data_IF_921011613501
#
_entry.id   IF_921011613501
#
_cell.length_a   1.000
_cell.length_b   1.000
_cell.length_c   1.000
_cell.angle_alpha   90.00
_cell.angle_beta   90.00
_cell.angle_gamma   90.00
#
_symmetry.space_group_name_H-M   'P 1'
#
loop_
_entity.id
_entity.type
_entity.pdbx_description
1 polymer ?
#
# COMPACT_ATOMS: atom_id res chain seq x y z
N UNK A 1 -6.45 -14.53 19.23
CA UNK A 1 -7.33 -13.63 20.51
C UNK A 1 -6.45 -13.32 21.08
N UNK A 2 -5.99 -12.31 21.52
CA UNK A 2 -6.78 -11.06 20.71
C UNK A 2 -6.21 -9.79 21.40
N UNK A 3 -5.17 -9.68 20.79
CA UNK A 3 -4.50 -8.30 21.57
C UNK A 3 -4.74 -7.09 19.90
N UNK A 4 -5.22 -5.88 20.66
CA UNK A 4 -5.31 -5.05 19.86
C UNK A 4 -4.30 -4.46 19.60
N UNK A 5 -3.60 -4.21 18.28
CA UNK A 5 -2.46 -3.54 17.80
C UNK A 5 -2.80 -2.29 17.06
N UNK A 6 -2.55 -1.27 18.31
CA UNK A 6 -2.76 0.12 17.74
C UNK A 6 -1.62 0.47 16.72
N UNK A 7 -1.81 1.34 15.74
CA UNK A 7 -1.77 1.52 14.75
C UNK A 7 -1.65 2.95 14.79
N UNK A 8 -0.54 3.62 14.03
CA UNK A 8 -0.05 4.92 13.14
C UNK A 8 -1.61 5.15 12.46
N UNK A 9 -1.97 6.74 12.74
CA UNK A 9 -2.93 6.95 11.53
C UNK A 9 -2.48 6.47 10.30
N UNK A 10 -1.33 6.76 9.57
CA UNK A 10 -0.75 6.55 8.42
C UNK A 10 -0.91 5.27 7.63
N UNK A 11 -0.52 4.16 9.01
CA UNK A 11 -0.38 2.99 8.77
C UNK A 11 -1.86 2.44 8.53
N UNK A 12 -2.71 2.86 9.66
CA UNK A 12 -3.95 2.72 9.25
C UNK A 12 -4.91 3.00 8.14
N UNK A 13 -4.60 4.64 7.59
CA UNK A 13 -5.03 4.76 6.36
C UNK A 13 -4.83 4.30 5.09
N UNK A 14 -3.22 3.01 5.22
CA UNK A 14 -3.16 2.33 4.12
C UNK A 14 -3.74 1.06 4.16
N UNK A 15 -3.96 0.81 5.36
CA UNK A 15 -4.37 -0.36 5.47
C UNK A 15 -6.31 -0.42 4.80
N UNK A 16 -6.69 0.31 5.50
CA UNK A 16 -8.32 0.72 5.26
C UNK A 16 -8.45 1.02 3.93
N UNK A 17 -7.65 1.44 3.26
CA UNK A 17 -7.70 1.81 1.68
C UNK A 17 -7.19 0.74 0.81
N UNK A 18 -6.45 -0.14 1.53
CA UNK A 18 -6.00 -1.49 1.05
C UNK A 18 -7.39 -2.58 1.03
N UNK A 19 -7.96 -2.51 2.20
CA UNK A 19 -9.02 -3.36 1.97
C UNK A 19 -10.21 -2.83 1.22
N UNK A 20 -10.50 -1.24 0.82
CA UNK A 20 -11.54 -1.09 0.04
C UNK A 20 -10.94 -1.64 -0.93
N UNK A 21 -9.55 -1.25 -1.75
CA UNK A 21 -9.00 -1.97 -3.00
C UNK A 21 -9.44 -3.17 -3.25
N UNK A 22 -9.19 -3.86 -2.25
CA UNK A 22 -9.60 -5.51 -2.06
C UNK A 22 -11.10 -5.89 -2.41
N UNK A 23 -12.10 -5.57 -1.66
CA UNK A 23 -13.17 -5.38 -1.87
C UNK A 23 -13.81 -4.96 -3.56
N UNK A 24 -13.26 -4.01 -4.04
CA UNK A 24 -13.70 -2.98 -5.23
C UNK A 24 -13.36 -3.94 -6.42
N UNK A 25 -11.86 -4.97 -5.97
CA UNK A 25 -11.33 -5.28 -6.94
C UNK A 25 -11.48 -7.28 -7.38
N UNK A 26 -12.45 -7.62 -6.11
CA UNK A 26 -13.03 -8.75 -6.09
C UNK A 26 -11.35 -9.62 -5.45
N UNK A 27 -10.44 -9.46 -4.93
CA UNK A 27 -9.41 -9.81 -4.53
C UNK A 27 -8.60 -10.00 -5.34
N UNK A 28 -8.15 -8.97 -6.41
CA UNK A 28 -7.45 -9.10 -7.35
C UNK A 28 -5.86 -8.28 -6.88
N UNK A 29 -6.78 -7.21 -6.18
CA UNK A 29 -5.69 -6.38 -4.94
C UNK A 29 -5.52 -6.79 -3.45
N UNK A 30 -4.15 -7.48 -3.41
CA UNK A 30 -4.31 -7.95 -1.83
C UNK A 30 -2.91 -8.01 -1.40
N UNK A 31 -3.48 -7.29 0.15
CA UNK A 31 -1.97 -7.24 0.82
C UNK A 31 -1.53 -8.95 1.53
N UNK A 32 -1.82 -9.20 1.07
CA UNK A 32 -1.07 -11.09 1.69
C UNK A 32 -0.37 -11.88 0.98
N UNK A 33 -0.43 -10.91 -0.56
CA UNK A 33 0.58 -11.55 -1.55
C UNK A 33 1.91 -11.79 -1.37
N UNK A 34 2.49 -10.77 -0.10
CA UNK A 34 3.60 -11.04 0.41
C UNK A 34 4.59 -12.31 0.52
N UNK A 35 3.50 -13.12 0.82
CA UNK A 35 3.96 -14.65 1.25
C UNK A 35 4.63 -15.39 -0.38
N UNK A 36 3.52 -15.15 -1.60
CA UNK A 36 4.22 -15.03 -3.12
C UNK A 36 5.25 -14.38 -3.48
N UNK A 37 5.18 -13.27 -3.28
CA UNK A 37 6.48 -12.88 -3.73
C UNK A 37 7.63 -13.13 -2.98
N UNK A 38 7.61 -13.89 -1.89
CA UNK A 38 8.69 -14.04 -0.98
C UNK A 38 9.13 -15.43 -1.73
N UNK A 39 7.84 -16.61 -1.92
CA UNK A 39 8.56 -17.93 -2.97
C UNK A 39 8.73 -17.48 -4.17
N UNK A 40 8.65 -16.25 -4.53
CA UNK A 40 9.25 -15.88 -6.25
C UNK A 40 10.47 -15.44 -5.80
N UNK A 41 10.91 -15.37 -4.58
CA UNK A 41 12.27 -14.48 -4.36
C UNK A 41 12.60 -12.94 -4.51
N UNK A 42 11.34 -12.01 -4.86
CA UNK A 42 11.06 -10.79 -5.32
C UNK A 42 10.98 -9.77 -3.90
N UNK A 43 11.23 -10.70 -2.70
CA UNK A 43 11.62 -9.46 -1.04
C UNK A 43 12.73 -10.44 -0.43
N UNK A 44 13.72 -9.65 0.40
CA UNK A 44 14.62 -9.97 0.69
C UNK A 44 14.52 -11.36 1.38
N UNK A 45 15.76 -12.15 1.83
CA UNK A 45 15.68 -13.70 1.86
C UNK A 45 15.45 -13.94 3.49
N UNK A 46 14.10 -14.88 3.41
CA UNK A 46 13.73 -15.18 5.02
C UNK A 46 13.67 -16.43 5.11
N UNK A 47 14.07 -17.14 6.55
CA UNK A 47 14.35 -18.18 6.93
C UNK A 47 12.42 -18.88 6.93
N UNK A 48 11.68 -18.43 6.91
CA UNK A 48 10.19 -18.67 7.25
C UNK A 48 9.27 -18.25 6.32
N UNK A 49 8.76 -18.55 5.49
CA UNK A 49 7.69 -17.40 4.41
C UNK A 49 6.04 -18.39 4.93
N UNK A 50 5.20 -17.48 5.32
CA UNK A 50 3.74 -18.37 5.99
C UNK A 50 2.98 -18.63 4.76
N UNK A 51 1.95 -19.32 5.08
CA UNK A 51 1.51 -20.14 3.89
C UNK A 51 0.41 -19.32 3.50
N UNK A 52 0.29 -18.65 2.08
CA UNK A 52 -1.31 -17.72 1.69
C UNK A 52 -1.89 -19.06 1.63
N UNK A 53 -3.27 -18.47 1.94
CA UNK A 53 -4.67 -18.71 2.08
C UNK A 53 -5.45 -18.27 1.19
N UNK A 54 -5.94 -18.56 0.39
CA UNK A 54 -7.60 -17.38 0.08
C UNK A 54 -8.57 -16.82 0.15
N UNK A 55 -8.75 -16.20 0.39
CA UNK A 55 -10.48 -15.84 0.92
C UNK A 55 -10.17 -15.83 2.43
N UNK A 56 -8.98 -16.22 3.10
CA UNK A 56 -8.56 -15.66 4.56
C UNK A 56 -8.27 -14.51 5.30
N UNK A 57 -8.93 -13.18 5.41
CA UNK A 57 -8.25 -12.30 6.22
C UNK A 57 -7.13 -12.44 7.47
N UNK A 58 -6.20 -11.46 7.25
CA UNK A 58 -5.16 -11.72 8.04
C UNK A 58 -5.08 -11.21 9.19
N UNK A 59 -6.23 -10.12 9.22
CA UNK A 59 -6.42 -8.91 10.20
C UNK A 59 -7.76 -8.34 9.96
N UNK A 60 -8.91 -7.95 10.92
CA UNK A 60 -10.20 -7.17 11.16
C UNK A 60 -9.63 -5.73 11.92
N UNK A 61 -9.93 -4.94 11.67
CA UNK A 61 -10.18 -3.49 12.22
C UNK A 61 -11.20 -3.73 13.64
N UNK A 62 -10.79 -3.29 14.77
CA UNK A 62 -11.39 -3.58 15.98
C UNK A 62 -12.43 -1.65 16.14
N UNK A 63 -11.34 -0.85 15.93
CA UNK A 63 -11.61 0.56 15.46
C UNK A 63 -10.94 1.34 14.48
N UNK A 64 -10.83 2.70 14.21
CA UNK A 64 -9.95 3.57 13.48
C UNK A 64 -8.27 3.16 13.59
N UNK A 65 -8.23 2.71 14.50
CA UNK A 65 -6.64 2.61 14.37
C UNK A 65 -5.98 1.17 15.34
N UNK A 66 -6.90 0.94 15.42
CA UNK A 66 -6.58 -1.16 16.21
C UNK A 66 -7.01 -2.05 15.15
N UNK A 67 -6.32 -3.21 15.16
CA UNK A 67 -6.14 -4.35 14.54
C UNK A 67 -6.58 -5.09 15.46
N UNK A 68 -7.08 -6.54 14.90
CA UNK A 68 -6.85 -7.42 15.61
C UNK A 68 -6.23 -8.72 14.35
N UNK A 69 -4.48 -9.14 15.03
CA UNK A 69 -4.34 -10.23 13.68
C UNK A 69 -5.36 -11.57 13.76
N UNK A 70 -5.60 -12.02 12.76
CA UNK A 70 -6.62 -13.53 12.72
C UNK A 70 -5.25 -14.43 12.44
N UNK A 71 -3.87 -14.10 11.66
CA UNK A 71 -3.77 -14.97 11.23
C UNK A 71 -2.00 -14.29 10.99
N UNK A 72 -1.17 -15.61 11.01
CA UNK A 72 -0.17 -15.49 10.85
C UNK A 72 0.29 -15.12 9.73
N UNK A 73 -0.23 -13.84 8.77
CA UNK A 73 0.06 -13.56 7.40
C UNK A 73 1.24 -12.00 7.40
N UNK A 74 1.85 -12.69 6.66
CA UNK A 74 2.96 -11.37 5.70
C UNK A 74 1.78 -10.49 5.29
N UNK A 75 1.94 -9.07 4.97
CA UNK A 75 1.14 -8.27 4.46
C UNK A 75 2.71 -7.32 3.73
N UNK A 76 2.12 -6.93 2.66
CA UNK A 76 2.82 -6.44 1.41
C UNK A 76 2.18 -5.15 1.39
N UNK A 77 2.52 -3.76 1.56
CA UNK A 77 1.68 -2.67 1.13
C UNK A 77 2.19 -1.77 0.37
N UNK A 78 3.28 -2.38 -1.00
CA UNK A 78 3.85 -2.14 -1.94
C UNK A 78 3.18 -1.10 -3.18
N UNK A 79 1.97 -2.20 -3.22
CA UNK A 79 0.91 -2.15 -4.46
C UNK A 79 0.48 -0.56 -3.97
N UNK A 80 0.36 -0.18 -2.82
CA UNK A 80 -0.64 1.13 -2.23
C UNK A 80 0.32 2.61 -1.73
N UNK A 81 1.55 2.03 -1.23
CA UNK A 81 2.04 3.16 -0.18
C UNK A 81 3.05 3.91 -0.77
N UNK A 82 3.10 3.43 -1.86
CA UNK A 82 4.04 4.97 -2.63
C UNK A 82 2.57 5.95 -3.10
N UNK A 83 1.90 5.25 -3.61
CA UNK A 83 0.77 6.69 -4.00
C UNK A 83 0.30 7.48 -2.80
N UNK A 84 0.06 6.43 -1.59
CA UNK A 84 0.05 7.56 -0.09
C UNK A 84 1.38 8.41 0.12
N UNK A 85 2.19 8.04 -0.08
CA UNK A 85 3.03 9.18 0.29
C UNK A 85 3.16 9.90 -0.92
N UNK A 86 2.59 10.13 -2.23
CA UNK A 86 2.52 10.73 -2.74
C UNK A 86 1.38 12.17 -2.48
N UNK A 87 -0.05 10.94 -1.63
CA UNK A 87 -1.04 12.31 -1.24
C UNK A 87 -0.26 12.80 -0.28
N UNK A 88 0.20 12.69 0.79
CA UNK A 88 0.65 13.15 1.90
C UNK A 88 1.50 14.40 1.28
N UNK A 89 2.53 14.09 0.60
CA UNK A 89 3.36 15.12 0.06
C UNK A 89 2.83 16.11 -0.73
N UNK A 90 1.82 16.03 -1.64
CA UNK A 90 0.80 16.61 -2.72
C UNK A 90 -0.26 17.72 -1.27
N UNK A 91 -0.44 16.94 -0.08
CA UNK A 91 -1.52 18.15 1.11
C UNK A 91 -0.75 18.99 1.50
N UNK A 92 0.84 18.67 2.14
CA UNK A 92 1.89 19.68 2.76
C UNK A 92 2.14 20.39 1.68
N UNK A 93 2.59 20.30 0.76
CA UNK A 93 2.91 21.45 -0.43
C UNK A 93 1.05 22.42 -0.20
N UNK A 94 0.58 21.86 -0.69
CA UNK A 94 -0.75 22.82 -0.93
C UNK A 94 -1.15 23.74 0.52
N UNK A 95 -0.74 22.85 1.59
CA UNK A 95 -0.86 23.55 2.87
C UNK A 95 0.01 24.99 2.21
N UNK A 96 1.36 24.65 2.00
CA UNK A 96 2.23 25.79 1.88
C UNK A 96 1.63 26.67 0.76
N UNK A 97 0.52 26.57 0.03
CA UNK A 97 0.33 27.00 -0.78
C UNK A 97 1.04 27.52 -2.32
N UNK A 98 1.59 26.07 -2.42
CA UNK A 98 2.98 25.89 -3.60
C UNK A 98 1.25 25.71 -4.84
N UNK A 99 1.68 26.90 -6.08
CA UNK A 99 0.59 26.86 -6.65
C UNK A 99 0.81 25.50 -7.98
N UNK A 100 2.45 25.29 -8.22
CA UNK A 100 2.78 23.86 -8.92
C UNK A 100 4.14 23.40 -8.51
N UNK A 101 3.82 21.98 -8.64
CA UNK A 101 4.73 20.99 -7.90
C UNK A 101 4.47 19.52 -8.91
N UNK A 102 5.26 18.81 -8.89
CA UNK A 102 5.05 17.53 -9.55
C UNK A 102 5.72 16.66 -8.89
N UNK A 103 5.69 15.86 -7.95
CA UNK A 103 5.62 14.95 -7.14
C UNK A 103 5.90 13.43 -7.60
N UNK A 104 7.17 13.03 -7.63
CA UNK A 104 7.43 11.45 -7.84
C UNK A 104 7.98 10.26 -6.82
N UNK A 105 7.45 9.41 -6.70
CA UNK A 105 7.80 8.29 -5.77
C UNK A 105 7.71 6.83 -6.74
N UNK A 106 9.00 7.02 -7.44
CA UNK A 106 9.17 5.72 -8.40
C UNK A 106 8.16 5.13 -9.35
N UNK A 107 7.60 6.91 -10.27
CA UNK A 107 6.76 6.44 -10.95
C UNK A 107 5.53 6.73 -10.66
N UNK A 108 4.72 6.91 -9.00
CA UNK A 108 3.50 7.20 -8.77
C UNK A 108 3.80 8.57 -8.37
N UNK A 109 3.19 9.34 -9.64
CA UNK A 109 2.82 11.21 -9.39
C UNK A 109 1.83 11.58 -8.76
N UNK A 110 1.81 12.57 -8.53
CA UNK A 110 0.80 13.27 -7.83
C UNK A 110 1.12 14.74 -8.42
N UNK A 111 0.24 16.17 -9.08
CA UNK A 111 0.50 17.40 -9.52
C UNK A 111 -0.38 18.23 -8.55
N UNK A 112 0.64 19.30 -8.64
CA UNK A 112 -0.16 20.32 -8.57
C UNK A 112 -0.04 21.50 -9.50
N UNK A 113 -1.39 22.09 -9.86
CA UNK A 113 -1.07 22.97 -11.23
C UNK A 113 -1.04 22.37 -12.80
N UNK A 114 -0.88 23.11 -13.59
CA UNK A 114 -0.85 21.60 -15.12
C UNK A 114 1.05 21.44 -15.21
N UNK A 115 0.79 20.24 -15.47
CA UNK A 115 2.28 19.32 -15.94
C UNK A 115 1.76 18.85 -17.05
N UNK A 116 2.40 18.11 -18.12
CA UNK A 116 2.50 17.51 -19.12
C UNK A 116 3.37 16.03 -18.26
N UNK A 117 3.00 15.04 -18.50
CA UNK A 117 2.86 13.86 -17.44
C UNK A 117 3.32 12.72 -18.76
N UNK A 118 4.60 11.94 -18.97
CA UNK A 118 4.63 11.20 -20.14
C UNK A 118 4.43 9.97 -19.24
N UNK A 119 3.88 8.65 -20.14
CA UNK A 119 3.73 8.00 -19.93
C UNK A 119 5.07 6.86 -20.79
N UNK A 120 5.92 5.68 -19.99
CA UNK A 120 6.99 5.05 -20.47
C UNK A 120 6.15 4.48 -21.56
N UNK A 121 6.87 3.89 -22.73
CA UNK A 121 6.58 2.47 -23.10
C UNK A 121 6.82 1.11 -22.63
N UNK A 122 6.17 0.33 -22.21
CA UNK A 122 6.78 -0.57 -21.15
C UNK A 122 7.35 -1.61 -22.05
N UNK A 123 7.68 -1.45 -23.51
CA UNK A 123 8.50 -2.84 -24.59
C UNK A 123 9.87 -1.74 -24.40
N UNK A 124 10.28 -0.62 -24.41
CA UNK A 124 11.46 0.23 -24.18
C UNK A 124 12.10 0.99 -22.94
N UNK A 125 12.12 0.27 -22.02
CA UNK A 125 12.28 0.90 -20.53
C UNK A 125 13.83 1.64 -20.80
N UNK A 126 13.63 2.62 -21.14
CA UNK A 126 15.09 3.87 -20.65
C UNK A 126 15.21 4.03 -19.50
#
# INVERSE_FOLDING_TARGET
>A
TGTCLQLHPHTAAVLQTALQLQQQTGGIFDLRVASRLARLGLLPSQTRVPQYVPDQQAFRFVDDLCIEKLRDDWLDVGGIAKGYAVDQATKVLKNFAVQRACINAGGDLGVIGEHTISIRDPQFPT
#
